data_IF_282687638637
#
_entry.id   IF_282687638637
#
_cell.length_a   1.000
_cell.length_b   1.000
_cell.length_c   1.000
_cell.angle_alpha   90.00
_cell.angle_beta   90.00
_cell.angle_gamma   90.00
#
_symmetry.space_group_name_H-M   'P 1'
#
loop_
_entity.id
_entity.type
_entity.pdbx_description
1 polymer ?
#
# COMPACT_ATOMS: atom_id res chain seq x y z
N UNK A 1 17.14 30.88 -84.58
CA UNK A 1 17.00 32.43 -83.63
C UNK A 1 18.12 32.25 -83.12
N UNK A 2 19.05 32.33 -82.44
CA UNK A 2 20.15 33.09 -83.12
C UNK A 2 19.49 34.63 -82.13
N UNK A 3 20.43 35.51 -81.14
CA UNK A 3 21.77 35.06 -80.12
C UNK A 3 21.95 35.90 -79.10
N UNK A 4 22.99 35.79 -78.34
CA UNK A 4 23.87 36.86 -77.51
C UNK A 4 23.54 38.07 -77.45
N UNK A 5 23.82 38.89 -76.16
CA UNK A 5 25.08 38.92 -75.69
C UNK A 5 25.24 39.94 -74.38
N UNK A 6 25.86 39.20 -73.33
CA UNK A 6 26.88 40.32 -72.49
C UNK A 6 26.89 41.74 -72.19
N UNK A 7 26.89 41.89 -70.64
CA UNK A 7 28.29 41.98 -69.96
C UNK A 7 28.96 42.66 -69.04
N UNK A 8 29.50 42.67 -67.72
CA UNK A 8 30.67 43.09 -66.99
C UNK A 8 30.10 44.56 -66.21
N UNK A 9 30.72 44.87 -64.96
CA UNK A 9 31.99 44.51 -64.20
C UNK A 9 31.91 45.07 -63.00
N UNK A 10 32.29 44.64 -61.66
CA UNK A 10 33.14 44.72 -60.41
C UNK A 10 32.94 46.25 -59.94
N UNK A 11 32.55 46.51 -58.87
CA UNK A 11 33.41 47.23 -57.37
C UNK A 11 33.12 47.02 -56.44
N UNK A 12 34.09 46.67 -55.31
CA UNK A 12 34.12 46.31 -54.09
C UNK A 12 33.88 47.06 -53.10
N UNK A 13 33.17 47.67 -52.11
CA UNK A 13 33.39 48.49 -51.19
C UNK A 13 33.23 47.73 -49.91
N UNK A 14 34.87 47.39 -49.55
CA UNK A 14 34.66 47.16 -47.80
C UNK A 14 34.69 48.52 -46.73
N UNK A 15 33.87 48.05 -45.74
CA UNK A 15 34.45 48.60 -44.53
C UNK A 15 33.37 47.99 -43.06
N UNK A 16 35.00 48.01 -42.36
CA UNK A 16 34.94 47.31 -41.34
C UNK A 16 34.32 47.89 -40.25
N UNK A 17 34.58 47.29 -39.00
CA UNK A 17 33.89 47.93 -37.42
C UNK A 17 32.79 47.88 -36.92
N UNK A 18 32.99 47.28 -36.12
CA UNK A 18 33.43 46.88 -34.78
C UNK A 18 32.87 45.77 -33.54
N UNK A 19 33.44 44.60 -33.30
CA UNK A 19 33.19 43.82 -32.11
C UNK A 19 32.89 44.91 -30.76
N UNK A 20 32.33 45.13 -30.06
CA UNK A 20 32.51 45.50 -28.49
C UNK A 20 31.85 44.32 -27.32
N UNK A 21 32.80 43.50 -26.59
CA UNK A 21 32.65 42.86 -25.82
C UNK A 21 31.02 44.08 -24.87
N UNK A 22 30.72 43.16 -24.61
CA UNK A 22 29.69 43.14 -23.08
C UNK A 22 30.05 42.22 -22.53
N UNK A 23 30.38 42.36 -21.16
CA UNK A 23 30.83 41.76 -19.67
C UNK A 23 29.68 40.60 -19.30
N UNK A 24 29.94 39.21 -18.97
CA UNK A 24 29.39 39.02 -18.00
C UNK A 24 29.68 38.82 -16.99
N UNK A 25 27.91 39.35 -16.34
CA UNK A 25 27.54 39.68 -14.97
C UNK A 25 27.06 38.24 -14.04
N UNK A 26 28.61 37.10 -13.12
CA UNK A 26 28.80 36.70 -12.08
C UNK A 26 27.33 37.37 -11.18
N UNK A 27 26.85 36.14 -11.26
CA UNK A 27 26.06 36.32 -9.43
C UNK A 27 26.83 35.62 -8.38
N UNK A 28 27.35 36.26 -7.31
CA UNK A 28 27.74 35.62 -6.22
C UNK A 28 26.88 36.16 -5.17
N UNK A 29 26.90 34.90 -4.32
CA UNK A 29 25.99 34.92 -2.95
C UNK A 29 26.97 36.07 -1.90
N UNK A 30 26.06 36.80 -0.85
CA UNK A 30 26.59 37.35 0.07
C UNK A 30 25.32 37.34 1.03
N UNK A 31 25.76 36.66 2.51
CA UNK A 31 25.14 36.78 3.66
C UNK A 31 25.36 38.40 3.88
N UNK A 32 24.90 39.09 5.03
CA UNK A 32 23.65 39.19 5.78
C UNK A 32 22.98 40.16 6.71
N UNK A 33 22.32 39.99 7.52
CA UNK A 33 21.46 40.72 8.18
C UNK A 33 20.96 42.32 8.04
N UNK A 34 19.81 42.59 8.30
CA UNK A 34 18.95 43.11 9.65
C UNK A 34 17.71 43.24 9.18
N UNK A 35 16.42 42.52 10.61
CA UNK A 35 15.45 42.28 10.83
C UNK A 35 14.70 43.12 11.23
N UNK A 36 13.27 43.39 10.72
CA UNK A 36 12.83 42.77 12.14
C UNK A 36 11.58 41.75 11.67
N UNK A 37 11.28 41.59 13.17
CA UNK A 37 10.91 40.09 14.09
C UNK A 37 9.68 39.26 13.23
N UNK A 38 9.41 38.42 13.20
CA UNK A 38 8.06 36.98 13.01
C UNK A 38 7.48 37.57 14.29
N UNK A 39 6.12 37.87 13.94
CA UNK A 39 5.18 37.46 14.14
C UNK A 39 4.95 35.91 13.87
N UNK A 40 4.83 35.12 15.34
CA UNK A 40 5.06 33.68 15.27
C UNK A 40 3.58 33.09 14.53
N UNK A 41 3.32 32.50 13.61
CA UNK A 41 2.16 31.60 13.17
C UNK A 41 2.84 30.67 12.38
N UNK A 42 3.70 30.14 12.65
CA UNK A 42 4.29 29.11 12.21
C UNK A 42 2.64 28.12 12.26
N UNK A 43 2.01 27.98 10.80
CA UNK A 43 0.45 27.48 11.17
C UNK A 43 1.52 26.19 10.49
N UNK A 44 1.59 25.17 11.51
CA UNK A 44 1.59 23.43 10.92
C UNK A 44 0.49 23.25 9.77
N UNK A 45 1.01 22.96 8.69
CA UNK A 45 0.17 22.42 8.20
C UNK A 45 -0.28 20.81 8.68
N UNK A 46 -0.67 20.65 9.61
CA UNK A 46 -0.86 19.12 10.44
C UNK A 46 -0.94 18.18 9.05
N UNK A 47 0.51 17.32 9.34
CA UNK A 47 0.34 16.34 8.19
C UNK A 47 -0.86 15.56 8.15
N UNK A 48 -1.20 15.30 7.21
CA UNK A 48 -2.86 14.39 7.37
C UNK A 48 -1.98 12.81 7.72
N UNK A 49 -1.03 12.51 6.99
CA UNK A 49 -0.27 11.10 7.31
C UNK A 49 0.97 11.42 7.98
N UNK A 50 1.49 9.71 8.69
CA UNK A 50 3.05 9.84 8.96
C UNK A 50 4.27 10.29 8.07
N UNK A 51 3.49 9.52 7.30
CA UNK A 51 4.84 9.37 5.79
C UNK A 51 4.88 10.86 5.14
N UNK A 52 6.03 11.54 5.24
CA UNK A 52 5.92 12.82 4.19
C UNK A 52 6.58 12.60 2.79
N UNK A 53 5.49 13.26 1.50
CA UNK A 53 5.35 13.40 0.52
C UNK A 53 6.54 13.61 -0.30
N UNK A 54 8.22 13.87 -0.46
CA UNK A 54 8.99 14.29 -0.92
C UNK A 54 9.36 14.81 -2.69
N UNK A 55 8.84 14.12 -3.50
CA UNK A 55 8.75 13.86 -4.80
C UNK A 55 8.23 15.00 -4.79
N UNK A 56 7.94 16.00 -6.25
CA UNK A 56 7.29 16.76 -6.79
C UNK A 56 6.16 16.74 -6.83
N UNK A 57 5.57 14.78 -7.34
CA UNK A 57 4.34 14.51 -8.06
C UNK A 57 3.76 13.84 -6.10
N UNK A 58 4.84 13.82 -5.80
CA UNK A 58 3.76 13.81 -3.78
C UNK A 58 3.62 14.74 -3.30
N UNK A 59 4.23 15.85 -3.67
CA UNK A 59 3.62 17.33 -3.14
C UNK A 59 2.73 17.79 -3.65
N UNK A 60 2.58 17.38 -4.78
CA UNK A 60 1.40 17.68 -5.49
C UNK A 60 -0.06 16.80 -5.16
N UNK A 61 0.32 15.65 -4.99
CA UNK A 61 -0.98 14.40 -4.35
C UNK A 61 -0.73 15.00 -3.16
N UNK A 62 -0.07 15.36 -2.11
CA UNK A 62 -0.69 15.88 -0.54
C UNK A 62 -1.11 17.10 -0.80
N UNK A 63 -0.88 17.89 -1.44
CA UNK A 63 -1.41 19.16 -2.15
C UNK A 63 -3.14 18.93 -2.49
N UNK A 64 -3.52 17.86 -3.38
CA UNK A 64 -4.91 17.62 -3.51
C UNK A 64 -5.55 17.09 -2.41
N UNK A 65 -4.64 15.93 -1.77
CA UNK A 65 -5.12 15.32 -0.61
C UNK A 65 -5.74 16.20 0.21
N UNK A 66 -5.04 17.37 0.69
CA UNK A 66 -5.36 18.12 1.14
C UNK A 66 -7.14 19.11 0.92
N UNK A 67 -6.90 19.46 -0.28
CA UNK A 67 -7.98 20.79 -0.73
C UNK A 67 -8.64 19.84 -1.39
N UNK A 68 -8.51 18.93 -2.64
CA UNK A 68 -9.42 18.27 -3.18
C UNK A 68 -9.46 16.59 -3.14
N UNK A 69 -10.12 15.86 -2.43
CA UNK A 69 -9.42 14.37 -1.72
C UNK A 69 -10.18 13.63 -3.03
N UNK A 70 -11.14 13.99 -3.76
CA UNK A 70 -12.02 13.14 -4.59
C UNK A 70 -11.06 13.28 -6.08
N UNK A 71 -10.38 14.46 -5.71
CA UNK A 71 -9.57 14.23 -7.46
C UNK A 71 -8.37 13.43 -7.75
N UNK A 72 -7.90 13.12 -6.56
CA UNK A 72 -6.74 12.24 -6.22
C UNK A 72 -6.79 10.98 -7.46
N UNK A 73 -7.59 10.52 -7.05
CA UNK A 73 -7.56 9.18 -8.54
C UNK A 73 -7.33 9.63 -9.53
N UNK A 74 -7.95 10.63 -9.99
CA UNK A 74 -7.65 11.21 -11.24
C UNK A 74 -6.50 11.74 -11.63
N UNK A 75 -6.07 12.43 -10.54
CA UNK A 75 -4.75 13.08 -10.54
C UNK A 75 -3.51 12.33 -10.51
N UNK A 76 -3.49 11.49 -10.13
CA UNK A 76 -2.62 9.92 -10.03
C UNK A 76 -3.22 9.37 -11.30
N UNK A 77 -4.10 9.34 -12.08
CA UNK A 77 -3.98 8.48 -13.22
C UNK A 77 -3.21 9.50 -14.31
N UNK A 78 -3.26 11.01 -14.20
CA UNK A 78 -2.44 12.07 -15.22
C UNK A 78 -0.84 11.34 -14.66
N UNK A 79 -0.75 11.75 -13.69
CA UNK A 79 1.12 10.97 -13.40
C UNK A 79 1.48 9.92 -13.69
N UNK A 80 0.60 8.94 -14.02
CA UNK A 80 1.11 7.71 -14.10
C UNK A 80 1.22 7.59 -15.22
N UNK A 81 0.23 8.03 -16.35
CA UNK A 81 0.06 8.37 -17.42
C UNK A 81 1.75 9.08 -18.45
N UNK A 82 2.05 10.18 -17.57
CA UNK A 82 3.46 11.01 -17.95
C UNK A 82 4.60 10.12 -18.11
N UNK A 83 4.55 9.66 -15.94
CA UNK A 83 5.44 8.56 -16.21
C UNK A 83 5.86 7.43 -16.73
N UNK A 84 4.84 6.48 -17.45
CA UNK A 84 4.34 6.07 -18.80
C UNK A 84 4.98 6.32 -19.92
N UNK A 85 4.88 7.96 -20.42
CA UNK A 85 5.37 8.47 -21.13
C UNK A 85 6.66 8.38 -21.28
N UNK A 86 7.21 9.43 -20.57
CA UNK A 86 9.02 9.82 -19.75
C UNK A 86 9.44 8.35 -20.26
N UNK A 87 9.32 7.08 -19.59
CA UNK A 87 9.97 5.80 -19.20
C UNK A 87 10.13 5.69 -20.99
N UNK A 88 8.99 5.52 -21.47
CA UNK A 88 8.53 4.57 -23.05
C UNK A 88 9.53 5.77 -23.92
N UNK A 89 9.87 7.12 -23.87
CA UNK A 89 10.87 7.73 -24.42
C UNK A 89 11.76 7.62 -24.24
N UNK A 90 12.40 7.20 -23.09
CA UNK A 90 13.83 7.11 -22.70
C UNK A 90 14.04 6.20 -23.12
N UNK A 91 13.58 4.83 -23.53
CA UNK A 91 13.98 3.37 -23.85
C UNK A 91 14.27 3.47 -25.25
N UNK A 92 13.73 4.66 -26.19
CA UNK A 92 13.77 5.12 -27.31
C UNK A 92 14.94 5.98 -27.86
N UNK A 93 15.71 6.74 -26.63
CA UNK A 93 16.37 7.81 -26.83
C UNK A 93 17.92 6.85 -26.33
N UNK A 94 17.95 5.46 -25.97
CA UNK A 94 19.24 4.30 -25.73
C UNK A 94 19.68 4.27 -27.13
N UNK A 95 20.43 4.97 -27.48
CA UNK A 95 21.13 4.84 -28.90
C UNK A 95 22.45 4.51 -28.46
N UNK A 96 22.84 3.29 -27.88
CA UNK A 96 24.51 3.50 -27.36
C UNK A 96 25.66 3.36 -28.54
N UNK A 97 25.94 4.84 -29.15
CA UNK A 97 27.35 5.15 -29.53
C UNK A 97 28.02 5.67 -28.76
N UNK A 98 28.47 5.43 -27.61
CA UNK A 98 29.38 6.28 -26.62
C UNK A 98 30.51 4.94 -26.23
N UNK A 99 31.48 6.19 -25.94
CA UNK A 99 32.81 5.72 -25.28
C UNK A 99 32.59 5.33 -24.42
N UNK A 100 34.02 4.37 -23.98
CA UNK A 100 33.97 2.94 -22.72
C UNK A 100 33.27 4.41 -21.33
N UNK A 101 33.86 5.61 -20.74
CA UNK A 101 33.97 6.19 -19.69
C UNK A 101 31.86 6.78 -19.79
N UNK A 102 31.69 7.11 -20.91
CA UNK A 102 29.98 7.59 -21.14
C UNK A 102 28.98 7.03 -20.97
N UNK A 103 29.54 5.43 -21.37
CA UNK A 103 28.59 4.04 -21.17
C UNK A 103 28.42 4.28 -19.35
N UNK A 104 29.56 4.34 -18.65
CA UNK A 104 29.37 3.88 -17.42
C UNK A 104 28.36 5.63 -16.68
N UNK A 105 29.02 6.64 -17.10
CA UNK A 105 27.66 8.09 -17.13
C UNK A 105 26.22 7.07 -17.62
N UNK A 106 25.86 7.21 -18.59
CA UNK A 106 24.84 6.68 -18.74
C UNK A 106 24.17 6.00 -17.91
N UNK A 107 25.09 4.60 -17.76
CA UNK A 107 24.45 3.45 -16.82
C UNK A 107 23.79 4.23 -15.36
N UNK A 108 24.57 5.55 -14.96
CA UNK A 108 24.48 6.26 -13.67
C UNK A 108 23.37 6.54 -13.70
N UNK A 109 23.38 7.39 -14.79
CA UNK A 109 22.25 8.00 -14.92
C UNK A 109 20.73 7.34 -15.32
N UNK A 110 20.65 6.32 -15.71
CA UNK A 110 19.50 5.42 -16.04
C UNK A 110 19.71 4.85 -14.67
N UNK A 111 20.55 4.41 -13.77
CA UNK A 111 20.05 3.96 -12.15
C UNK A 111 19.33 4.82 -11.20
N UNK A 112 19.64 6.15 -11.11
CA UNK A 112 19.04 7.15 -10.64
C UNK A 112 17.80 7.76 -11.14
N UNK A 113 17.48 7.53 -12.21
CA UNK A 113 16.13 7.59 -12.92
C UNK A 113 15.21 6.79 -12.40
N UNK A 114 15.47 5.53 -12.31
CA UNK A 114 15.51 4.34 -12.48
C UNK A 114 14.29 4.58 -10.89
N UNK A 115 15.43 5.35 -9.78
CA UNK A 115 15.37 5.40 -8.27
C UNK A 115 14.04 6.78 -8.19
N UNK A 116 14.33 7.45 -9.05
CA UNK A 116 13.78 8.60 -9.12
C UNK A 116 12.05 7.86 -9.59
N UNK A 117 12.21 6.89 -10.17
CA UNK A 117 10.52 7.02 -10.59
C UNK A 117 10.41 5.79 -9.24
N UNK A 118 11.61 5.46 -8.92
CA UNK A 118 10.46 3.85 -8.06
C UNK A 118 10.11 5.00 -6.94
N UNK A 119 10.63 5.74 -6.29
CA UNK A 119 10.42 6.79 -5.24
C UNK A 119 9.00 7.14 -5.36
N UNK A 120 8.50 7.93 -6.99
CA UNK A 120 6.95 8.43 -7.00
C UNK A 120 6.25 7.68 -7.20
N UNK A 121 6.26 6.38 -7.40
CA UNK A 121 5.45 4.71 -7.53
C UNK A 121 5.35 5.08 -6.00
N UNK A 122 6.57 4.86 -5.35
CA UNK A 122 5.99 4.68 -3.73
C UNK A 122 4.88 5.92 -2.89
N UNK A 123 5.45 7.27 -3.42
CA UNK A 123 4.81 8.04 -3.01
C UNK A 123 3.28 7.78 -3.83
N UNK A 124 2.89 7.86 -4.71
CA UNK A 124 1.42 7.19 -5.05
C UNK A 124 0.76 6.42 -4.62
N UNK A 125 1.30 5.30 -4.26
CA UNK A 125 1.03 4.38 -3.75
C UNK A 125 0.44 4.95 -2.57
N UNK A 126 1.70 5.17 -1.64
CA UNK A 126 1.12 5.77 -0.32
C UNK A 126 -0.62 7.06 -0.37
N UNK A 127 -0.07 7.85 -1.19
CA UNK A 127 -1.30 8.68 -1.36
C UNK A 127 -2.80 8.18 -1.79
N UNK A 128 -2.78 6.94 -2.57
CA UNK A 128 -3.58 6.30 -2.43
C UNK A 128 -4.56 5.45 -1.47
N UNK A 129 -3.70 4.49 -0.03
CA UNK A 129 -4.13 4.30 0.72
C UNK A 129 -4.56 5.52 1.32
N UNK A 130 -3.61 6.54 2.21
CA UNK A 130 -4.26 7.84 2.74
C UNK A 130 -5.71 8.15 1.95
N UNK A 131 -5.78 8.21 0.91
CA UNK A 131 -7.29 8.66 0.07
C UNK A 131 -8.30 7.63 0.70
N UNK A 132 -7.79 6.18 1.47
CA UNK A 132 -9.15 4.97 0.96
C UNK A 132 -9.21 5.58 2.92
N UNK A 133 -8.59 5.68 3.37
CA UNK A 133 -8.56 6.10 5.00
C UNK A 133 -9.31 7.14 5.26
N UNK A 134 -9.15 8.22 4.51
CA UNK A 134 -9.93 9.62 4.15
C UNK A 134 -11.27 9.12 4.23
N UNK A 135 -11.88 8.57 2.79
CA UNK A 135 -12.91 8.19 2.24
C UNK A 135 -13.66 7.27 3.68
N UNK A 136 -13.06 6.16 4.20
CA UNK A 136 -13.49 6.11 5.41
C UNK A 136 -13.83 6.24 6.29
N UNK A 137 -13.31 8.06 6.49
CA UNK A 137 -13.43 8.79 7.81
C UNK A 137 -12.76 8.21 8.96
N UNK A 138 -11.43 7.72 8.95
CA UNK A 138 -10.83 7.29 9.57
C UNK A 138 -9.14 7.44 9.65
N UNK A 139 -8.75 8.34 10.80
CA UNK A 139 -6.86 8.94 10.82
C UNK A 139 -5.99 7.61 11.28
N UNK A 140 -5.33 8.20 10.27
CA UNK A 140 -4.30 7.31 10.67
C UNK A 140 -3.14 7.51 11.77
N UNK A 141 -3.26 6.61 12.34
CA UNK A 141 -2.28 6.79 13.52
C UNK A 141 -1.19 8.23 13.34
N UNK A 142 -0.82 8.59 14.31
CA UNK A 142 0.49 9.45 13.92
C UNK A 142 1.73 9.21 14.72
N UNK A 143 2.50 9.88 14.20
CA UNK A 143 4.24 9.47 14.50
C UNK A 143 4.36 9.01 16.08
N UNK A 144 4.37 7.86 16.44
CA UNK A 144 4.49 7.95 17.66
C UNK A 144 5.86 8.37 18.71
N UNK A 145 6.11 9.51 18.57
CA UNK A 145 7.72 10.70 18.86
C UNK A 145 7.11 10.62 20.83
N UNK A 146 7.92 10.62 21.37
CA UNK A 146 7.50 11.35 22.70
C UNK A 146 6.67 12.46 22.41
N UNK A 147 5.29 12.23 23.06
CA UNK A 147 4.47 14.15 23.46
C UNK A 147 5.68 14.47 24.83
N UNK A 148 6.05 15.93 23.92
CA UNK A 148 6.83 16.84 24.91
C UNK A 148 6.33 17.53 25.81
N UNK A 149 5.08 17.07 26.01
CA UNK A 149 3.73 17.74 26.88
C UNK A 149 3.20 16.55 27.60
N UNK A 150 3.15 15.52 27.45
CA UNK A 150 1.79 14.41 28.25
C UNK A 150 2.84 13.71 29.65
N UNK A 151 2.37 14.22 30.73
CA UNK A 151 3.07 14.12 31.98
C UNK A 151 2.73 12.43 32.17
N UNK A 152 1.81 11.40 31.07
CA UNK A 152 1.55 10.30 31.10
C UNK A 152 2.61 9.08 30.05
N UNK A 153 3.05 9.99 29.30
CA UNK A 153 3.83 9.34 28.42
C UNK A 153 3.35 8.26 27.51
N UNK A 154 1.67 8.40 27.47
CA UNK A 154 1.09 7.33 26.52
C UNK A 154 0.74 8.06 25.41
N UNK A 155 1.05 7.08 24.28
CA UNK A 155 0.85 7.47 22.79
C UNK A 155 -0.27 7.49 22.27
N UNK A 156 -1.12 6.56 23.10
CA UNK A 156 -2.60 5.67 22.34
C UNK A 156 -3.71 6.50 22.72
N UNK A 157 -4.06 7.72 22.91
CA UNK A 157 -4.95 8.66 22.82
C UNK A 157 -6.36 8.37 21.79
N UNK A 158 -6.06 7.71 21.15
CA UNK A 158 -6.94 7.52 20.01
C UNK A 158 -8.68 7.18 20.12
N UNK A 159 -9.55 7.93 19.11
CA UNK A 159 -10.95 7.51 19.51
C UNK A 159 -11.23 5.93 18.87
N UNK A 160 -11.85 5.44 19.84
CA UNK A 160 -12.59 4.05 20.05
C UNK A 160 -13.75 3.95 18.93
N UNK A 161 -14.49 4.60 18.63
CA UNK A 161 -15.47 4.89 17.41
C UNK A 161 -15.04 4.58 16.21
N UNK A 162 -13.28 4.63 16.06
CA UNK A 162 -12.48 4.18 14.62
C UNK A 162 -12.50 2.74 14.64
N UNK A 163 -12.35 2.24 15.80
CA UNK A 163 -12.11 0.66 15.68
C UNK A 163 -13.78 0.00 15.18
N UNK A 164 -14.58 0.59 15.05
CA UNK A 164 -15.65 -0.01 14.59
C UNK A 164 -16.02 0.39 13.17
N UNK A 165 -15.17 1.83 12.69
CA UNK A 165 -15.17 2.30 11.38
C UNK A 165 -13.99 0.90 10.10
N UNK A 166 -13.14 0.47 11.01
CA UNK A 166 -12.29 -0.60 10.54
C UNK A 166 -12.62 -1.65 10.21
N UNK A 167 -13.51 -1.88 11.15
CA UNK A 167 -13.97 -3.27 10.78
C UNK A 167 -15.12 -3.16 9.78
N UNK A 168 -15.93 -2.05 9.95
CA UNK A 168 -16.48 -2.39 8.83
C UNK A 168 -16.03 -2.68 7.63
N UNK A 169 -14.65 -2.23 7.27
CA UNK A 169 -13.73 -1.95 6.04
C UNK A 169 -14.02 -3.73 5.27
N UNK A 170 -13.54 -4.45 6.25
CA UNK A 170 -13.38 -6.39 6.01
C UNK A 170 -14.89 -6.43 5.69
N UNK A 171 -14.72 -7.80 4.95
CA UNK A 171 -15.83 -8.91 4.91
C UNK A 171 -16.08 -9.29 6.66
N UNK A 172 -17.34 -10.07 6.91
CA UNK A 172 -17.11 -10.62 7.90
C UNK A 172 -16.40 -12.07 8.28
N UNK A 173 -16.24 -12.46 7.43
CA UNK A 173 -14.97 -13.85 7.18
C UNK A 173 -13.95 -13.01 7.29
N UNK A 174 -13.00 -12.06 6.52
CA UNK A 174 -11.68 -11.32 6.71
C UNK A 174 -12.16 -11.26 8.07
N UNK A 175 -12.81 -10.54 8.38
CA UNK A 175 -12.69 -9.97 10.06
C UNK A 175 -12.92 -11.31 10.92
N UNK A 176 -13.62 -12.43 10.98
CA UNK A 176 -13.24 -13.01 11.99
C UNK A 176 -11.49 -13.99 11.64
N UNK A 177 -10.84 -13.77 10.68
CA UNK A 177 -9.80 -13.75 10.51
C UNK A 177 -8.51 -13.22 11.39
N UNK A 178 -9.47 -11.78 11.11
CA UNK A 178 -8.44 -10.66 11.89
C UNK A 178 -8.59 -10.97 13.35
N UNK A 179 -9.69 -11.34 13.86
CA UNK A 179 -9.77 -11.59 15.58
C UNK A 179 -9.10 -11.99 15.74
N UNK A 180 -8.42 -13.51 15.19
CA UNK A 180 -7.79 -14.63 14.91
C UNK A 180 -6.56 -13.65 15.65
N UNK A 181 -5.82 -13.34 14.52
CA UNK A 181 -4.47 -12.53 14.56
C UNK A 181 -4.05 -11.28 15.21
N UNK A 182 -5.76 -10.90 16.06
CA UNK A 182 -5.27 -10.07 17.24
C UNK A 182 -5.12 -10.83 18.24
N UNK A 183 -6.48 -11.90 18.31
CA UNK A 183 -5.99 -12.91 19.67
C UNK A 183 -4.57 -13.79 19.70
N UNK A 184 -3.83 -13.84 18.92
CA UNK A 184 -2.30 -14.14 18.40
C UNK A 184 -1.46 -13.20 19.15
N UNK A 185 -1.73 -12.05 18.39
CA UNK A 185 -0.83 -10.90 19.27
C UNK A 185 -1.06 -10.35 20.38
N UNK A 186 -2.19 -10.24 20.97
CA UNK A 186 -2.86 -9.93 22.37
C UNK A 186 -2.98 -10.81 23.31
N UNK A 187 -3.18 -12.60 23.28
CA UNK A 187 -2.98 -13.41 23.65
C UNK A 187 -4.04 -13.53 24.87
N UNK A 188 -4.30 -13.72 26.13
CA UNK A 188 -5.27 -13.75 27.07
C UNK A 188 -5.73 -12.56 27.19
N UNK A 189 -4.88 -11.29 26.66
CA UNK A 189 -5.12 -9.70 27.47
C UNK A 189 -6.06 -8.81 26.14
N UNK A 190 -7.02 -9.59 25.55
CA UNK A 190 -7.75 -8.99 24.64
C UNK A 190 -8.87 -8.43 24.80
N UNK A 191 -9.26 -8.69 26.43
CA UNK A 191 -10.22 -8.35 27.02
C UNK A 191 -10.08 -7.33 28.50
N UNK A 192 -8.57 -6.94 28.35
CA UNK A 192 -8.30 -6.16 29.07
C UNK A 192 -7.61 -4.60 28.89
N UNK A 193 -8.31 -3.69 28.44
CA UNK A 193 -8.55 -3.26 26.91
C UNK A 193 -7.51 -1.36 27.71
N UNK A 194 -8.03 -1.46 29.14
CA UNK A 194 -7.23 -0.17 30.08
C UNK A 194 -6.03 -0.56 30.51
N UNK A 195 -5.17 -1.91 30.78
CA UNK A 195 -4.12 -1.95 30.81
C UNK A 195 -2.80 -1.78 29.93
N UNK A 196 -1.82 -1.04 30.74
CA UNK A 196 -1.20 -0.27 29.85
C UNK A 196 0.47 -1.25 30.01
N UNK A 197 1.05 -1.72 28.46
CA UNK A 197 2.15 -2.30 28.73
C UNK A 197 3.08 -1.26 28.08
N UNK A 198 4.37 -1.66 28.85
CA UNK A 198 5.90 -0.77 28.39
C UNK A 198 6.06 -1.86 27.69
N UNK A 199 6.18 -1.55 26.10
CA UNK A 199 6.69 -2.60 24.91
C UNK A 199 7.75 -1.92 24.12
N UNK A 200 9.22 -2.25 23.62
CA UNK A 200 9.65 -1.73 23.16
C UNK A 200 9.21 -1.19 21.65
N UNK A 201 10.06 -0.08 21.03
CA UNK A 201 9.15 0.52 19.80
C UNK A 201 9.93 -0.29 18.47
N UNK A 202 11.04 -0.99 18.53
CA UNK A 202 11.42 -2.32 17.88
C UNK A 202 10.23 -3.39 17.66
N UNK A 203 9.59 -3.83 18.68
CA UNK A 203 8.55 -4.52 18.74
C UNK A 203 7.58 -4.57 18.32
N UNK A 204 6.49 -3.13 18.42
CA UNK A 204 5.57 -2.76 18.37
C UNK A 204 5.88 -2.40 16.55
N UNK A 205 6.86 -2.14 16.33
CA UNK A 205 6.91 -2.24 14.94
C UNK A 205 7.10 -3.61 13.77
N UNK A 206 7.78 -4.46 14.39
CA UNK A 206 7.55 -5.62 13.49
C UNK A 206 6.29 -6.33 13.96
N UNK A 207 4.94 -6.03 14.35
CA UNK A 207 4.06 -6.54 14.87
C UNK A 207 3.17 -5.53 13.95
N UNK A 208 3.45 -4.38 13.64
CA UNK A 208 2.91 -3.81 12.76
C UNK A 208 3.43 -3.83 11.49
N UNK A 209 4.85 -3.86 10.69
CA UNK A 209 5.04 -4.68 9.48
C UNK A 209 4.40 -6.24 9.50
N UNK A 210 4.30 -7.11 10.08
CA UNK A 210 3.92 -8.11 9.85
C UNK A 210 2.04 -8.15 10.04
N UNK A 211 1.38 -7.65 10.99
CA UNK A 211 0.16 -6.98 10.86
C UNK A 211 -0.10 -6.43 9.69
N UNK A 212 0.34 -5.47 8.51
CA UNK A 212 0.26 -4.91 7.17
C UNK A 212 0.49 -6.39 6.15
N UNK A 213 1.42 -6.58 6.21
CA UNK A 213 1.98 -8.37 5.62
C UNK A 213 0.55 -9.40 5.61
N UNK A 214 0.48 -9.47 6.37
CA UNK A 214 -1.00 -10.23 6.98
C UNK A 214 -2.61 -9.85 6.45
N UNK A 215 -2.45 -8.50 6.22
CA UNK A 215 -3.54 -7.91 5.80
C UNK A 215 -3.54 -8.05 4.57
N UNK A 216 -2.69 -7.67 3.61
CA UNK A 216 -2.48 -8.17 2.75
C UNK A 216 -2.39 -9.07 1.72
N UNK A 217 -2.09 -10.26 2.42
CA UNK A 217 -2.28 -11.47 2.08
C UNK A 217 -3.91 -11.92 2.40
N UNK A 218 -4.21 -11.52 3.27
CA UNK A 218 -5.57 -11.87 3.56
C UNK A 218 -6.74 -11.04 2.77
N UNK A 219 -6.71 -9.72 2.33
CA UNK A 219 -7.22 -9.10 0.86
C UNK A 219 -7.70 -10.25 0.02
N UNK A 220 -6.34 -10.24 -0.10
CA UNK A 220 -5.94 -11.25 -1.60
C UNK A 220 -6.84 -12.85 -1.69
N UNK A 221 -6.63 -13.23 -0.27
CA UNK A 221 -7.39 -14.86 -0.09
C UNK A 221 -9.02 -14.37 0.10
N UNK A 222 -9.10 -13.37 0.65
CA UNK A 222 -11.00 -12.54 0.32
C UNK A 222 -11.11 -12.62 -0.53
N UNK A 223 -10.70 -12.23 -1.32
CA UNK A 223 -11.24 -11.21 -2.70
C UNK A 223 -11.42 -12.61 -4.00
N UNK A 224 -10.57 -13.82 -3.64
CA UNK A 224 -10.51 -14.45 -4.83
C UNK A 224 -11.83 -15.68 -3.96
N UNK A 225 -11.62 -15.62 -2.69
CA UNK A 225 -12.99 -16.63 -2.18
C UNK A 225 -14.33 -16.02 -2.13
N UNK A 226 -14.19 -14.79 -2.30
CA UNK A 226 -15.72 -13.81 -2.14
C UNK A 226 -16.33 -14.20 -3.97
N UNK A 227 -15.29 -14.51 -5.03
CA UNK A 227 -15.50 -13.96 -6.14
C UNK A 227 -15.64 -15.94 -6.54
N UNK A 228 -15.03 -16.79 -6.02
CA UNK A 228 -15.53 -18.10 -6.43
C UNK A 228 -16.80 -18.50 -5.85
N UNK A 229 -16.75 -17.90 -4.45
CA UNK A 229 -18.39 -18.07 -3.93
C UNK A 229 -19.32 -17.42 -4.22
N UNK A 230 -19.42 -16.28 -5.34
CA UNK A 230 -20.21 -15.76 -6.41
C UNK A 230 -20.27 -16.72 -7.09
N UNK A 231 -19.46 -17.20 -7.62
CA UNK A 231 -19.32 -17.83 -8.88
C UNK A 231 -20.11 -19.09 -8.87
N UNK A 232 -20.02 -19.75 -7.90
CA UNK A 232 -20.63 -20.87 -7.73
C UNK A 232 -22.33 -20.80 -7.53
N UNK A 233 -22.45 -19.54 -7.28
CA UNK A 233 -24.02 -19.26 -6.47
C UNK A 233 -24.54 -18.72 -8.10
N UNK A 234 -23.91 -18.13 -8.52
CA UNK A 234 -24.69 -18.26 -10.72
C UNK A 234 -24.46 -19.51 -11.24
N UNK A 235 -23.59 -20.35 -11.01
CA UNK A 235 -23.76 -21.68 -11.81
C UNK A 235 -25.03 -22.89 -11.22
N UNK A 236 -25.27 -22.77 -9.90
CA UNK A 236 -26.45 -22.55 -9.18
C UNK A 236 -27.06 -22.55 -9.63
N UNK A 237 -27.33 -21.28 -9.82
CA UNK A 237 -29.10 -20.25 -10.52
C UNK A 237 -28.85 -20.73 -12.21
N UNK A 238 -28.57 -20.70 -12.65
CA UNK A 238 -27.79 -21.33 -14.13
C UNK A 238 -28.44 -22.47 -14.41
N UNK A 239 -28.19 -23.64 -13.16
CA UNK A 239 -28.31 -25.12 -12.85
C UNK A 239 -30.03 -25.14 -12.67
N UNK A 240 -30.81 -24.16 -11.65
CA UNK A 240 -32.34 -24.40 -11.76
C UNK A 240 -32.74 -23.42 -13.13
N UNK A 241 -32.81 -22.86 -13.71
CA UNK A 241 -32.97 -21.84 -14.86
C UNK A 241 -33.15 -22.90 -15.75
N UNK A 242 -32.24 -23.95 -16.19
CA UNK A 242 -32.46 -24.79 -16.99
C UNK A 242 -33.17 -25.77 -16.70
N UNK A 243 -32.89 -26.51 -15.60
CA UNK A 243 -34.17 -27.44 -15.07
C UNK A 243 -35.18 -26.90 -14.79
N UNK A 244 -35.99 -25.45 -14.91
CA UNK A 244 -37.23 -25.43 -15.12
C UNK A 244 -37.70 -24.99 -16.58
N UNK A 245 -36.79 -24.77 -17.39
CA UNK A 245 -37.32 -24.78 -18.64
C UNK A 245 -37.38 -25.97 -19.66
N UNK A 246 -36.88 -27.37 -19.07
CA UNK A 246 -37.25 -28.53 -19.57
C UNK A 246 -38.56 -29.08 -19.39
N UNK A 247 -39.19 -28.53 -18.32
CA UNK A 247 -40.57 -28.98 -17.83
C UNK A 247 -41.77 -28.48 -18.17
N UNK A 248 -41.75 -27.50 -19.39
CA UNK A 248 -42.63 -26.74 -19.94
C UNK A 248 -42.83 -27.03 -21.64
N UNK A 249 -42.33 -28.19 -22.08
CA UNK A 249 -42.76 -29.30 -23.49
C UNK A 249 -42.74 -30.20 -23.60
N UNK A 250 -43.78 -31.01 -22.77
CA UNK A 250 -44.63 -32.26 -23.29
C UNK A 250 -45.57 -32.46 -22.43
N UNK A 251 -46.75 -32.30 -23.15
CA UNK A 251 -48.47 -32.83 -22.61
C UNK A 251 -48.62 -34.24 -22.89
N UNK A 252 -49.46 -34.25 -21.40
CA UNK A 252 -50.62 -35.27 -21.39
C UNK A 252 -49.68 -36.79 -21.46
N UNK A 253 -51.22 -37.43 -20.27
CA UNK A 253 -50.28 -39.30 -20.31
C UNK A 253 -50.43 -40.10 -19.53
N UNK A 254 -51.96 -39.68 -18.37
CA UNK A 254 -52.40 -40.67 -16.97
C UNK A 254 -52.08 -41.36 -16.17
N UNK A 255 -52.35 -41.38 -15.01
CA UNK A 255 -52.74 -41.52 -13.86
C UNK A 255 -51.27 -42.77 -13.35
N UNK A 256 -51.08 -42.74 -11.49
CA UNK A 256 -52.29 -43.20 -10.56
C UNK A 256 -51.42 -42.88 -9.18
N UNK A 257 -52.48 -43.07 -8.33
CA UNK A 257 -51.70 -42.39 -7.00
C UNK A 257 -50.78 -43.78 -6.14
N UNK A 258 -50.01 -42.79 -5.37
CA UNK A 258 -49.76 -43.47 -3.54
C UNK A 258 -48.73 -42.82 -3.02
N UNK A 259 -49.41 -42.03 -1.91
CA UNK A 259 -48.35 -41.60 -0.88
C UNK A 259 -48.10 -42.67 0.07
N UNK A 260 -46.73 -42.31 0.41
CA UNK A 260 -45.88 -43.15 1.83
C UNK A 260 -44.99 -41.91 2.22
N UNK A 261 -44.70 -41.91 3.16
CA UNK A 261 -43.87 -41.45 4.34
C UNK A 261 -43.97 -42.53 5.52
N UNK A 262 -43.15 -42.58 6.68
CA UNK A 262 -41.62 -43.19 6.61
C UNK A 262 -41.39 -44.01 7.83
N UNK A 263 -40.39 -44.36 8.22
CA UNK A 263 -39.50 -45.41 9.30
C UNK A 263 -38.44 -46.49 8.62
N UNK A 264 -37.71 -47.13 8.96
CA UNK A 264 -36.54 -46.77 10.35
C UNK A 264 -35.22 -47.13 10.30
N UNK A 265 -34.05 -46.64 10.53
CA UNK A 265 -32.63 -47.21 11.17
C UNK A 265 -32.26 -48.05 10.80
N UNK A 266 -31.09 -48.52 11.60
CA UNK A 266 -30.15 -48.01 12.76
C UNK A 266 -28.58 -48.31 13.04
N UNK A 267 -27.78 -47.60 14.05
CA UNK A 267 -26.59 -48.04 14.70
C UNK A 267 -25.62 -47.63 14.15
N UNK A 268 -23.85 -47.43 14.88
CA UNK A 268 -23.93 -47.45 16.08
C UNK A 268 -22.23 -47.34 16.26
N UNK A 269 -21.86 -46.59 17.31
CA UNK A 269 -20.43 -47.08 17.18
C UNK A 269 -19.00 -46.01 16.92
N UNK A 270 -18.01 -45.54 17.13
CA UNK A 270 -17.34 -44.89 18.55
C UNK A 270 -16.03 -45.20 18.45
N UNK A 271 -14.94 -44.57 18.57
CA UNK A 271 -13.53 -44.89 18.38
C UNK A 271 -12.72 -43.33 17.95
N UNK A 272 -12.35 -42.08 18.97
CA UNK A 272 -12.00 -42.37 19.93
C UNK A 272 -10.59 -42.30 19.97
N UNK A 273 -9.92 -40.89 19.81
CA UNK A 273 -8.74 -40.43 20.59
C UNK A 273 -8.38 -38.64 20.53
N UNK A 274 -8.70 -38.75 22.13
CA UNK A 274 -8.32 -37.58 22.61
C UNK A 274 -7.02 -36.59 22.66
N UNK A 275 -7.00 -35.72 22.41
CA UNK A 275 -5.49 -35.30 23.35
C UNK A 275 -6.25 -33.73 23.95
N UNK A 276 -6.18 -33.61 25.59
CA UNK A 276 -5.94 -32.59 26.21
C UNK A 276 -5.40 -31.52 25.85
N UNK A 277 -6.27 -30.33 26.14
CA UNK A 277 -4.88 -29.15 26.21
C UNK A 277 -5.42 -28.19 24.99
N UNK A 278 -5.82 -27.65 24.71
CA UNK A 278 -5.35 -26.00 24.29
C UNK A 278 -6.80 -25.47 24.08
N UNK A 279 -6.95 -24.10 24.58
CA UNK A 279 -8.87 -23.76 24.40
C UNK A 279 -9.79 -22.93 23.43
N UNK A 280 -10.33 -22.94 23.35
CA UNK A 280 -11.28 -22.46 22.55
C UNK A 280 -11.00 -23.08 21.25
N UNK A 281 -12.85 -23.61 20.76
CA UNK A 281 -13.28 -24.64 20.07
C UNK A 281 -13.66 -23.08 19.17
N UNK A 282 -13.26 -22.93 18.57
CA UNK A 282 -13.70 -21.52 17.27
C UNK A 282 -13.78 -22.50 16.20
N UNK A 283 -15.10 -22.43 16.21
CA UNK A 283 -15.17 -23.35 14.86
C UNK A 283 -14.66 -22.48 13.45
N UNK A 284 -13.86 -23.39 12.57
CA UNK A 284 -13.17 -22.88 11.64
C UNK A 284 -14.18 -21.88 10.40
N UNK A 285 -13.69 -20.57 10.86
CA UNK A 285 -14.32 -19.83 9.44
C UNK A 285 -14.35 -20.31 8.14
N UNK A 286 -15.30 -20.13 7.33
CA UNK A 286 -15.71 -20.35 5.79
C UNK A 286 -14.19 -20.52 4.91
N UNK A 287 -13.96 -19.20 5.60
CA UNK A 287 -12.43 -18.49 5.08
C UNK A 287 -11.06 -18.87 5.72
N UNK A 288 -10.90 -19.50 6.52
CA UNK A 288 -10.27 -20.07 7.50
C UNK A 288 -9.93 -21.72 6.45
N UNK A 289 -11.12 -22.55 6.28
CA UNK A 289 -11.14 -23.64 5.68
C UNK A 289 -10.49 -23.67 4.55
N UNK A 290 -11.14 -22.50 3.58
CA UNK A 290 -10.56 -22.33 2.30
C UNK A 290 -9.07 -21.97 1.90
N UNK A 291 -8.37 -21.19 3.35
CA UNK A 291 -7.23 -20.94 3.24
C UNK A 291 -5.78 -22.38 3.98
N UNK A 292 -6.39 -22.93 4.69
CA UNK A 292 -5.90 -24.31 4.66
C UNK A 292 -5.76 -25.68 3.46
N UNK A 293 -6.94 -25.17 3.12
CA UNK A 293 -6.91 -26.28 1.62
C UNK A 293 -5.96 -25.58 0.43
N UNK A 294 -5.28 -24.26 0.57
CA UNK A 294 -4.28 -24.60 -0.36
C UNK A 294 -2.96 -25.43 0.11
N UNK A 295 -2.08 -25.72 -1.09
CA UNK A 295 -0.54 -26.31 -1.25
C UNK A 295 -0.11 -24.80 -0.67
N UNK A 296 1.62 -25.57 -0.29
CA UNK A 296 2.30 -24.74 0.39
C UNK A 296 2.77 -23.55 -0.92
N UNK A 297 2.71 -23.69 -2.03
CA UNK A 297 3.10 -22.62 -2.76
C UNK A 297 1.92 -21.92 -3.58
N UNK A 298 0.82 -22.18 -3.79
CA UNK A 298 -0.50 -21.26 -3.62
C UNK A 298 -0.14 -20.16 -2.09
N UNK A 299 0.20 -21.14 -1.26
CA UNK A 299 0.02 -19.96 0.15
C UNK A 299 0.78 -19.05 -0.06
N UNK A 300 2.14 -19.27 -0.51
CA UNK A 300 3.32 -18.65 -0.82
C UNK A 300 3.12 -17.58 -1.48
N UNK A 301 2.52 -18.23 -2.77
CA UNK A 301 2.11 -17.21 -3.79
C UNK A 301 1.45 -15.76 -3.66
N UNK A 302 0.52 -16.22 -2.27
CA UNK A 302 -0.83 -14.96 -1.79
C UNK A 302 0.24 -14.09 -0.87
N UNK A 303 0.84 -14.72 0.17
CA UNK A 303 1.78 -14.01 1.17
C UNK A 303 2.71 -13.19 0.60
N UNK A 304 3.59 -13.65 -0.86
CA UNK A 304 4.27 -12.68 -1.03
C UNK A 304 3.85 -11.03 -1.20
N UNK A 305 4.49 -10.02 -1.36
CA UNK A 305 4.06 -8.77 -2.05
C UNK A 305 4.02 -8.49 -3.38
N UNK A 306 3.65 -8.42 -4.02
CA UNK A 306 4.16 -8.25 -5.07
C UNK A 306 4.83 -7.63 -6.11
N UNK A 307 5.21 -6.08 -5.61
CA UNK A 307 6.06 -5.28 -6.23
C UNK A 307 7.09 -4.82 -4.95
N UNK A 308 8.50 -4.17 -5.75
CA UNK A 308 9.52 -3.93 -4.78
C UNK A 308 8.96 -2.35 -4.03
N UNK A 309 8.39 -1.60 -4.92
CA UNK A 309 7.79 -0.26 -4.53
C UNK A 309 6.68 -0.42 -2.91
N UNK A 310 5.74 -2.00 -3.19
CA UNK A 310 5.36 -1.74 -1.96
C UNK A 310 6.37 -2.72 -0.36
N UNK A 311 7.04 -3.55 -0.91
CA UNK A 311 8.03 -3.55 0.28
C UNK A 311 8.16 -2.45 0.78
N UNK A 312 9.42 -1.56 0.01
CA UNK A 312 10.32 -0.17 0.79
C UNK A 312 8.71 0.80 1.32
N UNK A 313 7.58 0.67 0.83
CA UNK A 313 6.53 1.55 1.24
C UNK A 313 6.34 0.74 2.68
N UNK A 314 6.10 0.14 3.02
CA UNK A 314 5.65 -0.53 4.40
C UNK A 314 7.30 -0.36 5.27
N UNK A 315 8.13 -0.34 4.81
CA UNK A 315 9.31 -0.08 5.37
C UNK A 315 9.24 1.72 5.90
N UNK A 316 9.22 2.53 5.06
CA UNK A 316 8.77 3.92 5.00
C UNK A 316 7.86 4.07 6.18
N UNK A 317 6.76 3.49 6.01
CA UNK A 317 5.34 3.67 6.61
C UNK A 317 5.58 3.34 8.00
N UNK A 318 6.41 2.07 8.55
CA UNK A 318 6.73 1.50 9.45
C UNK A 318 7.85 2.38 10.65
N UNK A 319 9.30 3.13 9.79
CA UNK A 319 9.86 4.03 9.71
C UNK A 319 9.70 5.51 10.80
N UNK A 320 8.26 6.08 10.17
CA UNK A 320 7.86 7.00 9.75
C UNK A 320 7.02 6.60 10.91
N UNK A 321 6.21 6.10 11.62
CA UNK A 321 5.31 5.57 13.11
C UNK A 321 6.70 5.64 13.94
N UNK A 322 7.01 4.67 14.12
CA UNK A 322 7.91 4.30 15.34
C UNK A 322 9.68 4.57 15.17
N UNK A 323 9.95 5.43 14.27
CA UNK A 323 11.62 5.87 14.05
C UNK A 323 12.30 4.75 13.27
N UNK A 324 13.71 4.83 12.71
CA UNK A 324 14.44 4.24 12.50
C UNK A 324 14.57 3.48 13.55
N UNK A 325 14.90 1.89 13.08
CA UNK A 325 15.74 0.97 13.88
C UNK A 325 17.19 1.21 14.15
N UNK A 326 17.60 1.09 15.17
CA UNK A 326 19.23 1.26 15.29
C UNK A 326 19.47 0.20 15.90
N UNK A 327 19.45 -0.91 14.68
CA UNK A 327 20.07 -2.01 14.87
C UNK A 327 21.67 -2.29 14.86
N UNK A 328 22.37 -2.36 15.67
CA UNK A 328 23.86 -2.75 15.44
C UNK A 328 23.88 -4.72 15.66
N UNK A 329 24.47 -5.16 14.79
CA UNK A 329 24.55 -6.23 14.80
C UNK A 329 25.67 -6.50 15.66
N UNK A 330 26.64 -7.27 16.72
CA UNK A 330 27.13 -7.65 17.94
C UNK A 330 27.94 -8.67 16.67
N UNK A 331 29.09 -8.41 17.44
CA UNK A 331 30.40 -9.58 16.60
C UNK A 331 29.22 -10.77 16.90
N UNK A 332 29.23 -10.96 18.06
CA UNK A 332 28.10 -12.42 18.36
C UNK A 332 27.15 -12.95 17.12
N UNK A 333 27.06 -12.24 16.06
CA UNK A 333 25.71 -12.08 15.28
C UNK A 333 24.02 -12.13 16.00
N UNK A 334 24.02 -11.38 17.23
CA UNK A 334 23.38 -10.89 17.77
C UNK A 334 22.80 -9.44 17.91
N UNK A 335 21.32 -9.23 17.61
CA UNK A 335 21.20 -8.15 17.72
C UNK A 335 21.17 -6.68 19.13
N UNK A 336 22.26 -6.17 19.07
CA UNK A 336 22.28 -5.14 20.14
C UNK A 336 20.57 -4.30 20.33
N UNK A 337 19.65 -4.56 21.19
CA UNK A 337 18.47 -3.75 21.38
C UNK A 337 18.99 -2.42 22.58
N UNK A 338 20.13 -2.81 22.88
CA UNK A 338 20.19 -1.48 24.25
C UNK A 338 19.72 -0.01 24.15
N UNK A 339 19.44 0.31 23.06
CA UNK A 339 19.17 1.76 22.45
C UNK A 339 17.73 1.76 22.21
N UNK A 340 16.89 1.23 22.15
CA UNK A 340 15.69 0.83 21.60
C UNK A 340 14.62 1.55 23.01
N UNK A 341 13.69 2.38 22.09
CA UNK A 341 12.93 3.01 23.31
C UNK A 341 11.90 2.32 23.35
N UNK A 342 11.54 2.10 24.77
CA UNK A 342 9.84 1.95 24.94
C UNK A 342 9.07 2.89 24.91
N UNK A 343 7.73 2.07 24.83
CA UNK A 343 6.48 2.95 24.68
C UNK A 343 5.37 2.53 25.65
N UNK A 344 4.71 3.33 26.38
CA UNK A 344 3.62 2.89 27.09
C UNK A 344 2.35 3.06 26.09
N UNK A 345 1.52 1.85 25.75
CA UNK A 345 0.40 1.61 24.97
C UNK A 345 -0.39 1.21 25.98
N UNK A 346 -1.66 0.98 25.91
CA UNK A 346 -2.95 0.11 26.33
C UNK A 346 -2.93 -0.66 24.97
N UNK A 347 -3.76 -2.28 25.94
CA UNK A 347 -3.90 -3.13 24.58
C UNK A 347 -5.14 -2.87 24.23
N UNK A 348 -5.79 -1.84 24.44
CA UNK A 348 -6.92 -0.82 23.11
C UNK A 348 -6.03 -0.34 22.20
N UNK A 349 -5.02 0.73 22.57
CA UNK A 349 -3.80 0.82 21.40
C UNK A 349 -3.32 0.09 20.57
N UNK A 350 -2.67 -0.84 21.60
CA UNK A 350 -2.18 -2.14 20.03
C UNK A 350 -3.43 -2.73 19.21
N UNK A 351 -4.42 -3.04 19.89
CA UNK A 351 -5.51 -3.69 19.31
C UNK A 351 -6.06 -2.46 17.78
N UNK A 352 -6.07 -1.02 17.93
CA UNK A 352 -6.16 -0.39 17.11
C UNK A 352 -4.75 -0.11 15.99
N UNK A 353 -3.50 -0.38 16.41
CA UNK A 353 -2.63 -0.61 15.59
C UNK A 353 -2.54 -1.65 15.22
N UNK A 354 -2.90 -2.46 15.06
CA UNK A 354 -3.03 -3.70 14.64
C UNK A 354 -4.40 -3.47 13.33
N UNK A 355 -4.97 -3.19 13.75
CA UNK A 355 -6.29 -3.13 13.08
C UNK A 355 -5.88 -2.21 11.76
N UNK A 356 -5.16 -1.04 12.46
CA UNK A 356 -4.82 -0.09 11.14
C UNK A 356 -4.08 -0.55 10.36
N UNK A 357 -2.85 -1.23 10.96
CA UNK A 357 -1.97 -1.93 9.73
C UNK A 357 -2.68 -3.19 9.24
N UNK A 358 -3.69 -3.88 9.47
CA UNK A 358 -4.26 -4.78 8.82
C UNK A 358 -4.97 -4.32 7.37
N UNK A 359 -5.54 -2.89 7.92
CA UNK A 359 -6.73 -2.36 6.98
C UNK A 359 -5.45 -1.74 5.99
N UNK A 360 -4.42 -1.21 6.73
CA UNK A 360 -3.29 -0.78 5.10
C UNK A 360 -3.10 -1.26 4.31
N UNK A 361 -2.61 -2.70 4.91
CA UNK A 361 -2.13 -4.09 4.08
C UNK A 361 -3.19 -4.55 3.29
N UNK A 362 -4.37 -4.16 3.49
CA UNK A 362 -5.63 -4.45 2.59
C UNK A 362 -5.27 -3.07 1.40
N UNK A 363 -5.71 -1.64 1.76
CA UNK A 363 -5.73 -0.61 0.55
C UNK A 363 -4.41 -0.91 0.01
N UNK A 364 -3.22 -1.55 0.47
CA UNK A 364 -2.11 -1.87 -0.49
C UNK A 364 -1.65 -2.27 -0.91
N UNK A 365 -3.09 -3.63 -1.35
CA UNK A 365 -3.28 -4.59 -2.00
C UNK A 365 -3.90 -3.72 -3.63
N UNK A 366 -5.25 -3.46 -3.22
CA UNK A 366 -6.15 -2.18 -3.83
C UNK A 366 -5.30 -1.50 -4.42
N UNK A 367 -4.28 -0.59 -4.13
CA UNK A 367 -3.55 0.28 -4.55
C UNK A 367 -2.62 -0.37 -5.25
N UNK A 368 -2.10 -1.30 -5.44
CA UNK A 368 -0.84 -1.94 -6.31
C UNK A 368 -2.01 -2.53 -7.24
N UNK A 369 -2.98 -3.30 -7.40
CA UNK A 369 -3.71 -3.65 -8.59
C UNK A 369 -4.47 -2.52 -9.27
N UNK A 370 -4.48 -0.96 -8.54
CA UNK A 370 -4.76 0.38 -9.53
C UNK A 370 -3.26 0.66 -9.94
N UNK A 371 -2.37 0.71 -9.48
CA UNK A 371 -1.18 1.29 -10.46
C UNK A 371 -0.81 0.03 -11.79
N UNK A 372 -0.36 -0.96 -11.13
CA UNK A 372 -0.24 -1.86 -12.31
C UNK A 372 -1.01 -1.77 -12.95
N UNK A 373 -2.50 -1.82 -13.70
CA UNK A 373 -3.50 -1.85 -14.78
C UNK A 373 -3.09 -0.29 -14.85
N UNK A 374 -1.98 0.20 -14.97
CA UNK A 374 -1.81 1.89 -16.07
C UNK A 374 -0.31 2.21 -16.11
N UNK A 375 0.72 1.08 -15.07
CA UNK A 375 1.86 1.34 -14.97
C UNK A 375 2.51 0.06 -14.51
N UNK A 376 3.33 -0.28 -15.08
CA UNK A 376 3.65 -1.90 -15.13
C UNK A 376 4.57 -1.90 -13.33
N UNK A 377 4.74 -2.44 -12.21
CA UNK A 377 5.54 -2.00 -11.75
C UNK A 377 6.60 -3.07 -11.34
N UNK A 378 7.54 -3.05 -10.55
CA UNK A 378 8.40 -3.92 -10.79
C UNK A 378 7.88 -5.24 -9.90
N UNK A 379 8.12 -6.35 -10.25
CA UNK A 379 7.59 -7.46 -9.55
C UNK A 379 9.43 -7.41 -9.01
N UNK A 380 8.53 -8.30 -7.49
CA UNK A 380 9.42 -8.69 -6.18
C UNK A 380 10.03 -9.98 -7.07
#
# INVERSE_FOLDING_TARGET
>A
MQQFSSGLGFKSGRRRVSLTSRRCSIVRASTSSSSPQPDSTDGSISSIAPLQLESPVGQFLSQILLSHPHLVPAAVEQQLEQLQTDHDSEKQNDDPSAAGTDLVLYRRIAEVKANERRKTLEEILYALIVQKFMDANVSLVPTLAPPSSDPSGQVDSWPTEEEKKLQQLHSDEAYEMIQNHLSLILGNRLGESSAVAEISKLRVGQVYAASVMYGYFLKRVDQRFQLEKTMKVLLNHQQDALEHDVKTSGTDGSYEAVESHPEAAPSGWAGGISPGGFGSGIKPSRLRSYVMGFDGETLQSYATIRSKEAVTLIEKHTEALFGRPEIMITPEGTTDTSKDEVVKISFAGLKRLVLEAVTFGSFLWDAEGYVDSRYRLVMN
#
